data_IF_775535252430
#
_entry.id   IF_775535252430
#
_cell.length_a   1.000
_cell.length_b   1.000
_cell.length_c   1.000
_cell.angle_alpha   90.00
_cell.angle_beta   90.00
_cell.angle_gamma   90.00
#
_symmetry.space_group_name_H-M   'P 1'
#
loop_
_entity.id
_entity.type
_entity.pdbx_description
1 polymer ?
#
# COMPACT_ATOMS: atom_id res chain seq x y z
N UNK A 1 -0.79 2.24 2.98
CA UNK A 1 0.01 2.14 2.11
C UNK A 1 1.25 2.22 3.21
N UNK A 2 2.04 1.49 2.41
CA UNK A 2 3.66 1.92 3.12
C UNK A 2 4.32 2.20 2.39
N UNK A 3 5.31 3.06 2.22
CA UNK A 3 6.40 3.74 1.31
C UNK A 3 7.59 3.76 1.69
N UNK A 4 8.31 3.40 0.54
CA UNK A 4 9.69 2.93 0.95
C UNK A 4 10.12 3.87 -0.44
N UNK A 5 11.21 4.93 0.00
CA UNK A 5 11.71 6.14 -0.37
C UNK A 5 13.30 5.41 -1.52
N UNK A 6 13.59 5.73 -2.17
CA UNK A 6 14.96 5.39 -2.95
C UNK A 6 15.65 6.84 -2.74
N UNK A 7 16.75 6.87 -1.67
CA UNK A 7 17.92 7.57 -1.51
C UNK A 7 19.12 8.04 -1.89
N UNK A 8 18.95 7.48 -3.40
CA UNK A 8 20.32 7.34 -4.15
C UNK A 8 20.62 8.29 -5.05
N UNK A 9 20.29 9.93 -4.57
CA UNK A 9 20.99 10.56 -5.46
C UNK A 9 21.26 12.11 -3.94
N UNK A 10 22.77 12.13 -3.88
CA UNK A 10 23.14 13.27 -3.55
C UNK A 10 24.29 13.15 -2.17
N UNK A 11 25.59 12.35 -3.05
CA UNK A 11 26.62 12.27 -1.94
C UNK A 11 27.48 13.70 -1.90
N UNK A 12 26.61 14.33 -0.86
CA UNK A 12 27.47 16.00 -0.64
C UNK A 12 27.85 15.21 1.16
N UNK A 13 29.42 15.36 1.29
CA UNK A 13 30.32 15.65 2.55
C UNK A 13 29.75 16.45 3.26
N UNK A 14 29.33 15.76 4.24
CA UNK A 14 28.93 16.93 5.73
C UNK A 14 30.33 16.42 6.54
N UNK A 15 30.74 17.57 6.97
CA UNK A 15 31.78 17.57 8.09
C UNK A 15 30.58 17.94 9.37
N UNK A 16 30.90 17.31 10.38
CA UNK A 16 30.25 17.84 11.73
C UNK A 16 30.58 18.47 12.50
N UNK A 17 30.30 19.61 12.94
CA UNK A 17 30.94 20.66 14.21
C UNK A 17 29.79 20.37 14.90
N UNK A 18 30.51 20.36 16.37
CA UNK A 18 29.58 20.42 17.47
C UNK A 18 29.01 21.75 18.00
N UNK A 19 27.68 21.36 18.17
CA UNK A 19 27.07 22.30 18.97
C UNK A 19 25.93 21.52 19.97
N UNK A 20 26.25 21.77 21.33
CA UNK A 20 25.21 21.38 22.33
C UNK A 20 24.13 22.09 22.03
N UNK A 21 22.72 21.20 22.78
CA UNK A 21 21.59 21.50 22.95
C UNK A 21 21.59 20.87 24.62
N UNK A 22 21.28 21.47 25.93
CA UNK A 22 21.82 21.32 26.85
C UNK A 22 19.36 20.27 27.32
N UNK A 23 19.72 19.22 27.54
CA UNK A 23 18.99 18.22 28.35
C UNK A 23 18.99 18.69 29.63
N UNK A 24 17.70 19.51 30.06
CA UNK A 24 17.11 19.09 31.41
C UNK A 24 15.96 17.90 32.14
N UNK A 25 16.40 17.89 33.02
CA UNK A 25 15.75 16.64 34.23
C UNK A 25 16.28 15.38 33.58
N UNK A 26 17.33 14.87 34.95
CA UNK A 26 17.76 13.50 34.64
C UNK A 26 17.02 12.17 34.81
N UNK A 27 17.53 11.23 34.02
CA UNK A 27 17.57 9.71 35.14
C UNK A 27 18.62 8.75 34.20
N UNK A 28 19.71 8.56 34.74
CA UNK A 28 20.88 7.76 34.04
C UNK A 28 20.20 6.62 34.33
N UNK A 29 20.30 5.72 33.07
CA UNK A 29 20.40 4.60 32.87
C UNK A 29 21.86 4.25 32.07
N UNK A 30 22.65 3.80 32.90
CA UNK A 30 24.04 3.09 32.21
C UNK A 30 23.48 1.67 31.50
N UNK A 31 23.62 1.60 30.61
CA UNK A 31 23.97 0.16 29.93
C UNK A 31 25.22 -0.16 29.42
N UNK A 32 26.19 -0.62 29.93
CA UNK A 32 27.46 -1.14 29.64
C UNK A 32 27.05 -2.28 28.39
N UNK A 33 26.97 -2.78 27.36
CA UNK A 33 27.62 -3.66 26.69
C UNK A 33 27.66 -3.28 25.09
N UNK A 34 28.97 -4.02 24.82
CA UNK A 34 29.47 -3.53 23.29
C UNK A 34 28.68 -4.61 22.30
N UNK A 35 28.64 -4.21 21.76
CA UNK A 35 28.72 -5.12 19.91
C UNK A 35 27.94 -3.94 18.89
N UNK A 36 28.61 -3.64 18.20
CA UNK A 36 28.65 -3.26 16.65
C UNK A 36 26.99 -2.46 16.30
N UNK A 37 27.55 -1.10 16.04
CA UNK A 37 26.32 -0.57 15.24
C UNK A 37 27.22 -0.36 13.76
N UNK A 38 25.94 -1.31 12.78
CA UNK A 38 25.88 -0.95 11.72
C UNK A 38 25.78 0.56 10.89
N UNK A 39 25.92 1.26 10.30
CA UNK A 39 25.48 1.91 9.42
C UNK A 39 25.10 1.39 8.06
N UNK A 40 24.03 1.31 8.05
CA UNK A 40 23.30 1.19 6.67
C UNK A 40 23.11 2.32 6.03
N UNK A 41 23.66 3.19 4.82
CA UNK A 41 23.31 4.06 4.45
C UNK A 41 22.65 3.13 2.83
N UNK A 42 21.74 2.95 2.61
CA UNK A 42 20.96 2.45 1.70
C UNK A 42 19.50 2.21 2.52
N UNK A 43 18.39 2.34 1.74
CA UNK A 43 17.15 1.79 1.60
C UNK A 43 16.69 1.36 3.15
N UNK A 44 16.65 2.17 3.88
CA UNK A 44 16.05 1.34 5.26
C UNK A 44 14.08 0.76 4.85
N UNK A 45 13.50 0.03 3.86
CA UNK A 45 12.42 -0.41 4.15
C UNK A 45 12.54 -1.28 5.94
N UNK A 46 12.14 -0.37 6.69
CA UNK A 46 12.36 -0.81 8.11
C UNK A 46 11.63 -2.10 8.26
N UNK A 47 12.62 -2.66 8.64
CA UNK A 47 12.09 -4.28 8.53
C UNK A 47 12.00 -4.22 10.02
N UNK A 48 10.88 -3.96 10.28
CA UNK A 48 9.92 -4.31 11.91
C UNK A 48 10.89 -5.55 12.49
N UNK A 49 11.50 -5.36 13.35
CA UNK A 49 11.45 -6.57 14.20
C UNK A 49 10.22 -6.75 14.75
N UNK A 50 9.62 -7.88 14.91
CA UNK A 50 8.22 -7.84 15.84
C UNK A 50 8.31 -7.58 16.76
N UNK A 51 7.90 -6.06 17.56
CA UNK A 51 8.29 -6.06 18.78
C UNK A 51 7.61 -7.11 19.63
N UNK A 52 7.62 -7.97 20.13
CA UNK A 52 7.47 -8.23 21.67
C UNK A 52 6.89 -7.30 22.24
N UNK A 53 5.00 -7.04 22.66
CA UNK A 53 5.18 -6.19 23.69
C UNK A 53 5.29 -6.78 24.56
N UNK A 54 6.46 -6.45 25.39
CA UNK A 54 6.36 -6.52 27.05
C UNK A 54 5.07 -6.18 27.42
N UNK A 55 4.69 -6.97 28.33
CA UNK A 55 3.62 -5.84 29.09
C UNK A 55 3.57 -6.21 30.95
N UNK A 56 4.47 -5.84 31.07
CA UNK A 56 4.85 -5.79 32.42
C UNK A 56 5.13 -4.57 33.46
N UNK A 57 3.60 -3.72 33.46
CA UNK A 57 3.59 -2.75 34.36
C UNK A 57 2.07 -2.30 34.38
N UNK A 58 1.26 -3.05 35.31
CA UNK A 58 0.00 -2.72 35.73
C UNK A 58 0.44 -2.18 37.48
N UNK A 59 -0.29 -0.72 36.90
CA UNK A 59 -0.56 -0.18 38.06
C UNK A 59 -1.71 0.69 37.75
N UNK A 60 -2.93 0.81 38.75
CA UNK A 60 -3.92 1.22 38.08
C UNK A 60 -4.40 2.21 37.97
N UNK A 61 -5.09 2.62 37.38
CA UNK A 61 -6.00 4.34 37.32
C UNK A 61 -7.34 3.66 36.34
N UNK A 62 -8.56 2.69 37.09
CA UNK A 62 -9.83 2.54 36.51
C UNK A 62 -10.29 3.81 35.89
N UNK A 63 -9.97 4.20 34.34
CA UNK A 63 -11.62 5.16 33.98
C UNK A 63 -12.36 4.18 33.41
N UNK A 64 -13.77 4.12 33.67
CA UNK A 64 -14.77 3.51 33.15
C UNK A 64 -15.08 4.39 32.03
N UNK A 65 -15.14 3.78 30.79
CA UNK A 65 -15.31 4.66 29.41
C UNK A 65 -16.19 3.41 28.82
N UNK A 66 -17.50 3.44 28.69
CA UNK A 66 -18.47 2.55 28.10
C UNK A 66 -17.98 3.77 26.71
N UNK A 67 -17.21 2.99 25.73
CA UNK A 67 -17.00 3.55 24.21
C UNK A 67 -16.11 2.43 23.31
N UNK A 68 -16.20 0.78 23.77
CA UNK A 68 -15.55 -0.21 23.16
C UNK A 68 -16.50 -0.67 21.81
N UNK A 69 -17.94 -0.09 21.86
CA UNK A 69 -18.75 -0.44 20.49
C UNK A 69 -18.46 1.10 18.85
N UNK A 70 -18.49 1.92 19.72
CA UNK A 70 -17.77 3.01 18.84
C UNK A 70 -17.05 3.55 17.75
N UNK A 71 -15.73 2.56 18.83
CA UNK A 71 -14.12 2.78 18.00
C UNK A 71 -14.27 1.63 17.74
N UNK A 72 -14.46 0.06 18.16
CA UNK A 72 -14.46 -0.82 17.05
C UNK A 72 -15.47 -0.89 15.89
N UNK A 73 -16.09 -0.06 15.17
CA UNK A 73 -16.72 0.45 13.84
C UNK A 73 -15.70 1.30 13.14
N UNK A 74 -14.95 2.32 13.61
CA UNK A 74 -14.27 2.75 12.96
C UNK A 74 -12.78 2.23 12.60
N UNK A 75 -12.27 0.64 12.54
CA UNK A 75 -11.38 0.34 12.64
C UNK A 75 -11.31 -1.01 11.90
N UNK A 76 -12.42 -1.93 11.17
CA UNK A 76 -13.04 -2.86 10.34
C UNK A 76 -13.31 -2.07 9.10
N UNK A 77 -12.12 -2.67 7.51
CA UNK A 77 -12.63 -2.33 7.09
C UNK A 77 -14.28 -3.22 7.00
N UNK A 78 -15.27 -1.99 7.20
CA UNK A 78 -16.34 -2.71 6.56
C UNK A 78 -16.83 -3.11 4.64
N UNK A 79 -17.79 -4.12 4.99
CA UNK A 79 -17.64 -4.73 3.96
C UNK A 79 -18.34 -3.24 2.50
N UNK A 80 -18.69 -1.96 2.74
CA UNK A 80 -19.13 -1.30 2.36
C UNK A 80 -17.68 -0.59 1.76
N UNK A 81 -16.71 -0.30 2.37
CA UNK A 81 -15.04 0.21 2.31
C UNK A 81 -14.91 -0.36 0.90
N UNK A 82 -14.82 -1.66 0.61
CA UNK A 82 -14.71 -2.77 -0.20
C UNK A 82 -15.22 -2.66 -1.24
N UNK A 83 -16.66 -2.60 -1.15
CA UNK A 83 -17.61 -1.97 -2.01
C UNK A 83 -17.06 -0.90 -2.74
N UNK A 84 -16.80 0.32 -1.83
CA UNK A 84 -16.82 1.99 -2.51
C UNK A 84 -15.25 1.78 -3.45
N UNK A 85 -14.25 1.11 -2.96
CA UNK A 85 -13.17 1.03 -3.88
C UNK A 85 -13.50 -0.12 -4.98
N UNK A 86 -13.70 -1.18 -4.97
CA UNK A 86 -13.95 -1.68 -6.23
C UNK A 86 -15.19 -0.65 -6.93
N UNK A 87 -16.08 0.04 -6.99
CA UNK A 87 -16.75 0.38 -7.50
C UNK A 87 -16.02 1.60 -8.15
N UNK A 88 -15.28 2.26 -7.88
CA UNK A 88 -14.40 3.70 -8.22
C UNK A 88 -13.35 2.79 -9.14
N UNK A 89 -12.76 1.70 -8.76
CA UNK A 89 -12.14 0.79 -10.15
C UNK A 89 -12.70 0.27 -10.64
N UNK A 90 -13.95 -0.03 -11.03
CA UNK A 90 -14.47 -0.24 -12.17
C UNK A 90 -14.88 0.82 -13.40
N UNK A 91 -15.31 2.05 -13.02
CA UNK A 91 -15.12 3.36 -13.03
C UNK A 91 -14.19 4.04 -13.71
N UNK A 92 -12.53 3.86 -12.83
CA UNK A 92 -11.64 4.28 -13.34
C UNK A 92 -10.82 3.36 -14.37
N UNK A 93 -11.05 1.73 -14.31
CA UNK A 93 -10.43 0.73 -15.39
C UNK A 93 -11.32 1.41 -16.69
N UNK A 94 -12.79 1.29 -16.83
CA UNK A 94 -13.17 1.65 -18.14
C UNK A 94 -12.81 2.90 -18.64
N UNK A 95 -12.34 4.24 -18.00
CA UNK A 95 -12.09 4.92 -18.31
C UNK A 95 -10.87 4.87 -19.05
N UNK A 96 -9.88 4.35 -18.35
CA UNK A 96 -8.63 3.81 -18.76
C UNK A 96 -8.71 2.88 -19.98
N UNK A 97 -9.07 2.38 -20.41
CA UNK A 97 -9.58 1.07 -21.37
C UNK A 97 -10.19 2.18 -22.57
N UNK A 98 -10.81 3.35 -21.96
CA UNK A 98 -11.08 4.02 -23.51
C UNK A 98 -9.91 4.99 -24.53
N UNK A 99 -8.97 5.22 -23.33
CA UNK A 99 -7.49 5.79 -24.17
C UNK A 99 -5.92 4.64 -24.06
N UNK A 100 -6.74 2.96 -24.35
CA UNK A 100 -6.56 2.12 -24.39
C UNK A 100 -5.21 1.89 -23.51
N UNK A 101 -5.62 2.14 -22.16
CA UNK A 101 -5.15 2.01 -20.85
C UNK A 101 -5.36 0.71 -19.86
N UNK A 102 -4.57 -0.37 -19.64
CA UNK A 102 -5.35 -1.22 -18.52
C UNK A 102 -5.63 -0.75 -17.22
N UNK A 103 -7.20 -0.57 -16.80
CA UNK A 103 -7.35 -0.55 -15.56
C UNK A 103 -6.56 -1.59 -14.35
N UNK A 104 -7.95 -2.15 -13.02
CA UNK A 104 -7.64 -3.64 -12.46
C UNK A 104 -8.18 -4.83 -13.49
N UNK A 105 -7.48 -5.42 -13.86
CA UNK A 105 -7.71 -6.76 -14.30
C UNK A 105 -8.99 -7.15 -13.47
N UNK A 106 -9.23 -6.90 -12.06
CA UNK A 106 -10.45 -7.47 -11.68
C UNK A 106 -11.81 -6.23 -11.44
N UNK A 107 -11.91 -5.40 -12.80
CA UNK A 107 -12.74 -4.59 -12.84
C UNK A 107 -14.02 -5.63 -13.30
N UNK A 108 -15.01 -5.15 -13.03
CA UNK A 108 -16.36 -5.36 -13.64
C UNK A 108 -16.36 -4.60 -15.03
N UNK A 109 -16.33 -5.66 -15.84
CA UNK A 109 -16.39 -4.92 -17.33
C UNK A 109 -18.24 -4.86 -17.56
N UNK A 110 -18.60 -3.40 -17.24
CA UNK A 110 -20.03 -3.73 -17.74
C UNK A 110 -19.91 -2.88 -19.01
N UNK A 111 -20.86 -3.93 -20.17
CA UNK A 111 -21.10 -3.86 -21.08
C UNK A 111 -21.82 -2.03 -21.35
N UNK A 112 -21.51 -1.22 -20.98
CA UNK A 112 -22.52 0.13 -20.73
C UNK A 112 -21.28 0.53 -21.41
N UNK A 113 -22.04 1.70 -21.78
CA UNK A 113 -21.80 2.99 -22.36
C UNK A 113 -20.60 3.88 -21.84
N UNK A 114 -19.12 3.85 -22.50
CA UNK A 114 -18.03 4.83 -21.95
C UNK A 114 -18.69 5.79 -20.83
N UNK A 115 -17.97 5.06 -19.53
CA UNK A 115 -17.55 6.23 -18.53
C UNK A 115 -17.67 7.93 -19.07
N UNK A 116 -18.88 8.53 -18.63
CA UNK A 116 -19.28 10.30 -18.69
C UNK A 116 -17.95 10.67 -17.60
N UNK A 117 -17.93 12.30 -17.76
CA UNK A 117 -17.40 13.20 -16.62
C UNK A 117 -18.06 12.70 -15.04
N UNK A 118 -19.65 12.94 -15.63
CA UNK A 118 -20.14 13.08 -14.48
C UNK A 118 -20.49 11.42 -13.61
N UNK A 119 -20.14 10.53 -14.33
CA UNK A 119 -19.84 8.58 -13.67
C UNK A 119 -18.38 9.17 -13.25
N UNK A 120 -16.98 9.91 -13.42
CA UNK A 120 -16.00 9.80 -12.84
C UNK A 120 -16.32 10.96 -11.67
N UNK A 121 -16.79 11.85 -11.70
CA UNK A 121 -17.00 12.95 -11.02
C UNK A 121 -17.91 12.26 -9.76
N UNK A 122 -19.09 11.58 -10.01
CA UNK A 122 -19.57 10.74 -8.94
C UNK A 122 -18.86 9.46 -8.00
N UNK A 123 -18.19 8.97 -8.70
CA UNK A 123 -17.77 7.76 -8.35
C UNK A 123 -16.13 8.24 -7.40
N UNK A 124 -15.86 9.48 -7.75
CA UNK A 124 -14.73 9.94 -7.06
C UNK A 124 -15.57 10.69 -5.84
N UNK A 125 -16.61 11.12 -5.91
CA UNK A 125 -17.27 11.90 -4.82
C UNK A 125 -17.91 10.56 -3.57
N UNK A 126 -18.47 9.99 -4.23
CA UNK A 126 -18.48 8.47 -3.13
C UNK A 126 -17.67 8.12 -2.62
N UNK A 127 -16.70 7.90 -3.05
CA UNK A 127 -14.86 6.99 -2.79
C UNK A 127 -14.14 8.40 -1.84
N UNK A 128 -14.40 9.37 -2.24
CA UNK A 128 -13.57 10.20 -1.24
C UNK A 128 -14.41 10.50 0.15
N UNK A 129 -15.79 10.61 0.24
CA UNK A 129 -16.96 10.52 1.31
C UNK A 129 -16.42 9.05 2.07
N UNK A 130 -16.38 8.11 1.67
CA UNK A 130 -16.56 6.99 2.31
C UNK A 130 -14.59 7.32 2.92
N UNK A 131 -13.85 7.78 2.73
CA UNK A 131 -12.67 7.83 3.07
C UNK A 131 -12.27 9.26 4.15
N UNK A 132 -13.37 9.99 4.60
CA UNK A 132 -13.21 11.40 5.67
C UNK A 132 -13.06 10.77 7.11
N UNK A 133 -13.66 9.70 7.38
CA UNK A 133 -13.17 9.05 8.76
C UNK A 133 -12.07 8.81 9.00
N UNK A 134 -11.31 8.21 7.49
CA UNK A 134 -9.84 7.87 7.61
C UNK A 134 -9.07 9.14 7.00
N UNK A 135 -8.50 8.43 5.71
CA UNK A 135 -7.41 9.26 5.25
C UNK A 135 -7.54 10.41 5.42
N UNK A 136 -8.87 11.08 5.12
CA UNK A 136 -8.70 12.54 4.96
C UNK A 136 -9.60 13.04 6.26
N UNK A 137 -9.56 12.33 7.60
CA UNK A 137 -9.60 12.92 9.14
C UNK A 137 -9.13 14.07 9.46
N UNK A 138 -7.66 14.41 8.77
CA UNK A 138 -7.19 15.24 9.15
C UNK A 138 -7.00 16.60 8.52
N UNK A 139 -8.22 17.00 6.91
CA UNK A 139 -8.28 17.48 6.29
C UNK A 139 -9.36 18.72 6.89
N UNK A 140 -8.97 20.30 7.21
CA UNK A 140 -9.48 20.96 7.66
C UNK A 140 -10.51 21.44 6.64
N UNK A 141 -10.63 21.34 5.57
CA UNK A 141 -11.79 21.48 4.47
C UNK A 141 -11.75 20.44 3.75
N UNK A 142 -12.02 19.40 3.94
CA UNK A 142 -12.49 18.04 2.75
C UNK A 142 -13.20 18.72 1.57
N UNK A 143 -14.72 19.13 1.47
CA UNK A 143 -15.30 19.51 0.88
C UNK A 143 -14.15 20.12 -0.67
N UNK A 144 -13.34 21.64 0.08
CA UNK A 144 -12.98 22.03 -0.90
C UNK A 144 -11.74 20.99 -1.69
N UNK A 145 -11.15 20.26 -0.69
CA UNK A 145 -10.36 19.28 -0.88
C UNK A 145 -11.06 18.38 -2.33
N UNK A 146 -12.30 17.85 -2.05
CA UNK A 146 -13.23 16.79 -2.88
C UNK A 146 -13.52 17.53 -4.00
N UNK A 147 -13.85 18.76 -3.95
CA UNK A 147 -14.12 19.87 -5.07
C UNK A 147 -12.58 20.15 -6.00
N UNK A 148 -11.74 20.66 -5.70
CA UNK A 148 -10.42 20.58 -6.31
C UNK A 148 -10.26 19.69 -7.00
N UNK A 149 -9.87 18.67 -6.36
CA UNK A 149 -9.42 17.44 -7.60
C UNK A 149 -10.56 16.29 -8.27
N UNK A 150 -11.57 16.80 -7.84
CA UNK A 150 -12.96 15.80 -8.72
C UNK A 150 -12.75 17.18 -10.01
N UNK A 151 -12.50 18.53 -10.09
CA UNK A 151 -12.07 19.54 -11.14
C UNK A 151 -10.72 18.55 -11.65
N UNK A 152 -9.78 18.22 -11.06
CA UNK A 152 -8.79 17.88 -12.09
C UNK A 152 -9.13 16.68 -12.64
N UNK A 153 -9.65 15.97 -11.78
CA UNK A 153 -10.47 14.21 -12.32
C UNK A 153 -10.97 14.74 -14.03
N UNK A 154 -11.80 15.91 -14.12
CA UNK A 154 -12.90 16.49 -15.58
C UNK A 154 -11.95 17.10 -16.36
N UNK A 155 -10.82 17.57 -15.78
CA UNK A 155 -9.76 18.16 -16.47
C UNK A 155 -8.96 16.92 -17.54
N UNK A 156 -8.28 16.13 -16.69
CA UNK A 156 -7.76 15.10 -17.09
C UNK A 156 -8.16 14.28 -18.10
N UNK A 157 -9.44 14.15 -17.80
CA UNK A 157 -10.80 13.33 -18.92
C UNK A 157 -10.28 13.67 -19.96
N UNK A 158 -11.03 15.54 -19.95
CA UNK A 158 -10.93 16.29 -21.38
C UNK A 158 -9.83 16.62 -22.01
N UNK A 159 -8.89 17.02 -21.08
CA UNK A 159 -7.64 17.58 -21.78
C UNK A 159 -6.59 16.46 -22.36
N UNK A 160 -6.41 15.24 -22.20
CA UNK A 160 -6.29 14.02 -22.38
C UNK A 160 -5.01 13.45 -21.47
N UNK A 161 -5.21 13.85 -19.90
CA UNK A 161 -4.41 13.78 -19.26
C UNK A 161 -4.15 12.32 -18.59
N UNK A 162 -4.89 11.47 -19.31
CA UNK A 162 -5.05 9.89 -19.20
C UNK A 162 -4.22 9.10 -20.41
N UNK A 163 -4.01 10.09 -21.46
CA UNK A 163 -3.26 10.01 -22.27
C UNK A 163 -2.08 10.23 -21.95
N UNK A 164 -1.27 11.84 -21.84
CA UNK A 164 0.02 11.64 -21.64
C UNK A 164 -0.70 12.57 -20.01
N UNK A 165 -0.09 11.57 -19.02
CA UNK A 165 -0.43 12.11 -17.54
C UNK A 165 0.65 13.62 -17.18
N UNK A 166 2.04 13.27 -17.50
CA UNK A 166 2.98 14.12 -17.15
C UNK A 166 3.07 15.37 -17.88
N UNK A 167 2.33 15.11 -19.34
CA UNK A 167 2.05 17.33 -19.91
C UNK A 167 1.31 17.81 -19.39
N UNK A 168 -0.07 16.83 -19.13
CA UNK A 168 -1.19 17.47 -18.14
C UNK A 168 -0.80 17.97 -16.71
N UNK A 169 0.30 17.30 -15.87
CA UNK A 169 0.60 17.71 -15.01
C UNK A 169 1.39 18.82 -14.89
N UNK A 170 2.24 18.91 -15.89
CA UNK A 170 3.01 20.08 -15.97
C UNK A 170 1.99 21.49 -16.41
N UNK A 171 0.59 21.20 -16.94
CA UNK A 171 -0.24 22.48 -17.22
C UNK A 171 -0.56 23.36 -15.47
N UNK A 172 -0.75 21.81 -14.61
CA UNK A 172 -1.37 22.30 -13.54
C UNK A 172 -0.67 23.27 -12.64
N UNK A 173 -1.35 24.24 -12.38
CA UNK A 173 -1.02 25.69 -11.16
C UNK A 173 -0.02 24.74 -9.98
N UNK A 174 0.65 25.68 -9.46
CA UNK A 174 1.50 25.52 -8.32
C UNK A 174 0.11 24.83 -6.70
N UNK A 175 -0.67 25.39 -6.94
CA UNK A 175 -1.69 25.33 -6.25
C UNK A 175 -3.02 23.97 -6.37
N UNK A 176 -3.22 23.80 -7.87
CA UNK A 176 -3.34 23.02 -8.37
C UNK A 176 -2.41 20.84 -7.87
N UNK A 177 -1.40 21.40 -8.09
CA UNK A 177 0.23 20.47 -7.52
C UNK A 177 0.06 19.73 -6.05
N UNK A 178 -0.32 21.21 -5.60
CA UNK A 178 -0.88 21.19 -3.64
C UNK A 178 -1.82 20.67 -3.60
N UNK A 179 -3.29 20.65 -4.46
CA UNK A 179 -4.19 19.79 -4.29
C UNK A 179 -4.02 18.37 -4.59
N UNK A 180 -3.06 17.71 -5.60
CA UNK A 180 -2.68 16.78 -6.18
C UNK A 180 -2.01 16.30 -5.07
N UNK A 181 -0.88 16.99 -4.64
CA UNK A 181 -0.15 15.76 -3.45
C UNK A 181 -0.85 15.87 -2.28
N UNK A 182 -1.67 16.61 -1.65
CA UNK A 182 -2.91 16.72 -0.72
C UNK A 182 -3.38 15.04 -0.48
N UNK A 183 -4.18 15.34 -1.48
CA UNK A 183 -5.11 13.98 -2.36
C UNK A 183 -4.36 12.55 -1.77
N UNK A 184 -3.27 12.52 -2.85
CA UNK A 184 -2.23 11.58 -2.70
C UNK A 184 -1.75 11.19 -1.44
N UNK A 185 -1.45 12.53 -0.59
CA UNK A 185 -1.00 12.61 0.78
C UNK A 185 1.01 12.00 0.56
N UNK A 186 1.36 12.78 -0.07
CA UNK A 186 2.73 12.95 -0.94
C UNK A 186 3.52 13.85 0.26
N UNK A 187 4.47 13.54 1.17
CA UNK A 187 5.05 14.12 1.99
C UNK A 187 6.04 15.57 0.79
N UNK A 188 6.38 15.59 0.51
CA UNK A 188 7.13 16.00 -0.32
C UNK A 188 6.41 16.71 -1.86
N UNK A 189 6.40 17.83 -1.84
CA UNK A 189 6.31 18.89 -3.59
C UNK A 189 6.23 17.70 -4.32
N UNK A 190 5.73 18.04 -5.63
CA UNK A 190 5.43 16.80 -6.95
C UNK A 190 6.41 17.74 -7.76
N UNK A 191 7.76 16.87 -8.18
CA UNK A 191 8.67 17.17 -9.20
C UNK A 191 7.77 16.22 -10.56
N UNK A 192 7.18 16.96 -11.19
CA UNK A 192 6.72 16.50 -12.69
C UNK A 192 7.80 15.94 -13.38
N UNK A 193 8.91 16.51 -13.53
CA UNK A 193 10.14 16.13 -14.89
C UNK A 193 10.82 14.45 -13.69
N UNK A 194 10.60 14.56 -12.96
CA UNK A 194 11.25 13.52 -11.94
C UNK A 194 10.48 12.63 -12.28
N UNK A 195 9.12 12.55 -12.49
CA UNK A 195 8.24 11.26 -12.45
C UNK A 195 8.06 9.85 -13.79
N UNK A 196 7.87 8.64 -13.16
CA UNK A 196 7.52 7.96 -14.58
C UNK A 196 6.22 8.09 -15.13
N UNK A 197 5.93 7.88 -16.25
CA UNK A 197 4.32 7.46 -16.43
C UNK A 197 3.30 7.00 -15.64
N UNK A 198 4.23 5.86 -15.17
CA UNK A 198 2.55 5.21 -13.99
C UNK A 198 2.92 5.86 -12.82
N UNK A 199 3.91 6.76 -12.47
CA UNK A 199 4.04 7.79 -10.91
C UNK A 199 3.26 8.99 -10.99
N UNK A 200 2.99 9.75 -12.47
CA UNK A 200 2.53 10.68 -13.18
C UNK A 200 1.06 10.34 -13.12
N UNK A 201 0.89 9.07 -13.79
CA UNK A 201 -1.07 9.02 -14.11
C UNK A 201 -1.59 8.53 -12.43
N UNK A 202 -0.81 7.85 -11.61
CA UNK A 202 -1.08 7.09 -10.52
C UNK A 202 -1.77 8.34 -9.75
N UNK A 203 -1.31 9.74 -9.94
CA UNK A 203 -1.45 10.86 -9.41
C UNK A 203 -2.82 11.62 -9.57
N UNK A 204 -3.33 11.29 -10.89
CA UNK A 204 -4.64 11.59 -11.61
C UNK A 204 -5.65 10.61 -11.42
N UNK A 205 -5.18 9.64 -10.25
CA UNK A 205 -6.72 8.50 -10.15
C UNK A 205 -6.94 8.53 -8.47
N UNK A 206 -8.04 8.21 -8.33
CA UNK A 206 -8.46 7.75 -6.72
C UNK A 206 -7.18 6.75 -6.24
N UNK A 207 -6.68 7.12 -4.92
CA UNK A 207 -5.97 5.88 -4.32
C UNK A 207 -6.37 4.71 -4.67
N UNK A 208 -7.78 4.11 -4.51
CA UNK A 208 -8.09 2.77 -4.41
C UNK A 208 -8.01 2.37 -5.89
N UNK A 209 -7.80 3.26 -7.26
CA UNK A 209 -7.81 2.58 -8.57
C UNK A 209 -6.44 2.78 -8.99
N UNK A 210 -5.42 3.21 -8.18
CA UNK A 210 -3.89 3.46 -8.88
C UNK A 210 -3.36 1.72 -9.21
N UNK A 211 -2.67 1.91 -10.44
CA UNK A 211 -2.44 0.74 -11.28
C UNK A 211 -1.19 0.78 -11.11
N UNK A 212 -0.57 -0.53 -11.10
CA UNK A 212 0.78 -0.79 -11.44
C UNK A 212 0.92 -1.42 -13.28
N UNK A 213 1.38 -0.38 -13.72
CA UNK A 213 1.05 0.17 -15.10
C UNK A 213 2.01 -0.53 -16.00
N UNK A 214 3.18 -0.68 -15.06
CA UNK A 214 4.91 -1.36 -16.04
C UNK A 214 4.82 -3.06 -15.27
N UNK A 215 3.63 -3.39 -14.10
CA UNK A 215 3.95 -4.62 -14.31
C UNK A 215 4.80 -5.49 -13.54
N UNK A 216 5.44 -4.10 -12.62
CA UNK A 216 6.65 -4.55 -11.79
C UNK A 216 6.69 -4.86 -10.46
N UNK A 217 4.91 -5.21 -10.25
CA UNK A 217 4.65 -5.88 -8.60
C UNK A 217 4.37 -4.58 -8.12
N UNK A 218 5.39 -3.67 -8.00
CA UNK A 218 4.63 -1.91 -7.15
C UNK A 218 4.07 -1.35 -7.85
N UNK A 219 3.18 -0.46 -7.31
CA UNK A 219 2.25 0.61 -7.63
C UNK A 219 2.90 2.24 -7.41
N UNK A 220 3.33 2.71 -8.28
CA UNK A 220 4.33 4.35 -7.83
C UNK A 220 2.89 5.19 -8.14
N UNK A 221 3.32 6.24 -6.66
CA UNK A 221 2.38 7.52 -6.82
C UNK A 221 3.02 8.55 -6.59
N UNK A 222 3.44 9.46 -7.50
CA UNK A 222 4.25 10.25 -8.02
C UNK A 222 5.73 9.19 -8.13
N UNK A 223 7.01 9.53 -6.66
CA UNK A 223 8.26 9.16 -7.33
C UNK A 223 8.35 7.84 -5.91
N UNK A 224 7.05 7.33 -5.17
CA UNK A 224 6.94 6.78 -4.22
C UNK A 224 6.21 5.36 -4.41
N UNK A 225 6.87 4.46 -4.37
CA UNK A 225 6.63 3.02 -4.31
C UNK A 225 5.55 2.42 -3.36
N UNK A 226 4.11 1.87 -3.94
CA UNK A 226 3.48 1.03 -2.78
C UNK A 226 3.59 -0.09 -3.01
N UNK A 227 3.53 -1.03 -2.11
CA UNK A 227 3.01 -2.27 -1.72
C UNK A 227 1.89 -2.48 -1.76
N UNK A 228 0.91 -3.44 -2.35
CA UNK A 228 -0.57 -3.32 -2.53
C UNK A 228 -1.07 -4.86 -2.73
N UNK A 229 -1.63 -5.45 -1.83
CA UNK A 229 -2.47 -6.38 -2.52
C UNK A 229 -3.79 -6.64 -1.75
N UNK A 230 -4.86 -6.98 -2.72
CA UNK A 230 -4.91 -7.14 -4.02
C UNK A 230 -4.50 -5.88 -4.85
N UNK A 231 -3.49 -5.78 -5.78
CA UNK A 231 -3.19 -4.86 -6.65
C UNK A 231 -4.03 -5.20 -7.99
N UNK A 232 -3.56 -3.85 -9.22
CA UNK A 232 -4.48 -3.67 -10.46
C UNK A 232 -4.20 -5.02 -11.22
N UNK A 233 -2.83 -5.74 -10.72
CA UNK A 233 -2.74 -7.04 -11.92
C UNK A 233 -3.00 -8.20 -11.09
N UNK A 234 -3.82 -8.27 -10.18
CA UNK A 234 -4.71 -9.49 -9.47
C UNK A 234 -5.96 -9.86 -10.24
N UNK A 235 -5.77 -11.28 -10.34
CA UNK A 235 -6.83 -11.95 -10.87
C UNK A 235 -8.10 -12.10 -10.26
N UNK A 236 -9.09 -11.56 -10.83
CA UNK A 236 -10.31 -11.23 -10.25
C UNK A 236 -10.87 -12.65 -9.04
N UNK A 237 -10.90 -13.55 -9.39
CA UNK A 237 -10.51 -15.18 -8.56
C UNK A 237 -10.28 -15.01 -6.99
N UNK A 238 -8.60 -13.83 -7.41
CA UNK A 238 -8.08 -13.98 -6.45
C UNK A 238 -8.52 -12.86 -5.08
N UNK A 239 -9.30 -11.69 -6.01
CA UNK A 239 -9.98 -10.94 -5.44
C UNK A 239 -10.90 -11.19 -4.43
N UNK A 240 -11.52 -12.13 -5.23
CA UNK A 240 -12.80 -12.28 -4.58
C UNK A 240 -12.47 -13.30 -3.57
N UNK A 241 -11.44 -14.13 -3.38
CA UNK A 241 -11.09 -15.13 -2.49
C UNK A 241 -10.12 -14.34 -1.30
N UNK A 242 -9.38 -13.15 -1.89
CA UNK A 242 -9.08 -12.41 -0.69
C UNK A 242 -10.01 -11.76 0.25
N UNK A 243 -10.97 -11.25 -0.86
CA UNK A 243 -12.07 -10.30 0.06
C UNK A 243 -13.08 -11.11 1.31
N UNK A 244 -13.35 -12.36 0.83
CA UNK A 244 -14.03 -13.33 1.34
C UNK A 244 -13.02 -13.44 3.01
N UNK A 245 -12.00 -13.89 2.71
CA UNK A 245 -10.66 -14.83 3.66
C UNK A 245 -10.72 -13.22 4.40
N UNK A 246 -10.75 -11.78 4.30
CA UNK A 246 -10.40 -11.02 5.46
C UNK A 246 -11.94 -10.59 5.70
N UNK A 247 -13.04 -10.74 5.32
CA UNK A 247 -14.32 -10.15 5.98
C UNK A 247 -13.88 -10.13 7.33
N UNK A 248 -14.58 -9.26 8.43
CA UNK A 248 -14.50 -8.60 9.50
C UNK A 248 -13.63 -8.75 10.16
N UNK A 249 -12.24 -8.47 9.41
CA UNK A 249 -11.09 -8.35 9.84
C UNK A 249 -10.41 -7.08 10.02
N UNK A 250 -9.45 -6.33 11.67
CA UNK A 250 -9.25 -5.16 11.66
C UNK A 250 -7.88 -4.73 10.76
N UNK A 251 -7.80 -3.37 10.76
CA UNK A 251 -6.84 -2.91 9.30
C UNK A 251 -5.24 -3.49 9.63
N UNK A 252 -5.24 -3.79 11.54
CA UNK A 252 -3.89 -4.30 11.76
C UNK A 252 -3.56 -5.93 10.83
N UNK A 253 -4.66 -6.75 11.14
CA UNK A 253 -5.30 -7.52 10.47
C UNK A 253 -4.74 -7.94 9.33
N UNK A 254 -5.27 -7.07 8.23
CA UNK A 254 -5.67 -6.60 6.91
C UNK A 254 -4.02 -6.80 6.40
N UNK A 255 -3.43 -5.55 7.21
CA UNK A 255 -2.30 -4.66 6.62
C UNK A 255 -0.72 -6.00 7.09
N UNK A 256 -1.07 -6.69 7.69
CA UNK A 256 -0.49 -7.82 7.96
C UNK A 256 -0.13 -8.98 7.30
N UNK A 257 -1.58 -9.60 6.74
CA UNK A 257 -1.77 -10.31 5.50
C UNK A 257 -1.73 -9.93 4.31
N UNK A 258 -1.54 -8.50 3.90
CA UNK A 258 -0.99 -7.91 2.86
C UNK A 258 0.34 -8.13 2.83
N UNK A 259 1.37 -7.80 3.30
CA UNK A 259 2.58 -7.84 3.94
C UNK A 259 3.25 -9.83 3.19
N UNK A 260 2.59 -10.31 4.03
CA UNK A 260 3.02 -11.58 3.93
C UNK A 260 2.42 -12.16 2.34
N UNK A 261 0.81 -11.50 2.01
CA UNK A 261 1.32 -11.83 0.35
C UNK A 261 2.07 -11.68 -0.42
N UNK A 262 2.68 -10.39 -0.25
CA UNK A 262 3.57 -9.68 -0.66
C UNK A 262 4.89 -9.93 -0.32
N UNK A 263 5.27 -11.27 0.24
CA UNK A 263 6.88 -11.75 0.75
C UNK A 263 7.43 -12.27 -0.96
N UNK A 264 6.66 -12.85 -1.57
CA UNK A 264 7.51 -13.64 -2.70
C UNK A 264 7.82 -11.98 -3.01
N UNK A 265 7.49 -11.00 -3.87
CA UNK A 265 8.10 -9.95 -4.04
C UNK A 265 9.23 -9.62 -3.58
N UNK A 266 9.06 -9.46 -2.44
CA UNK A 266 10.09 -8.32 -1.68
C UNK A 266 11.48 -9.52 -1.42
N UNK A 267 11.23 -10.62 -1.13
CA UNK A 267 12.03 -11.80 -1.21
C UNK A 267 12.62 -12.23 -2.77
N UNK A 268 12.36 -12.38 -3.64
CA UNK A 268 12.33 -12.76 -5.21
C UNK A 268 13.85 -12.26 -5.81
N UNK A 269 13.93 -11.26 -5.07
CA UNK A 269 15.22 -9.85 -5.82
C UNK A 269 16.25 -10.03 -5.17
N UNK A 270 16.39 -10.59 -3.89
CA UNK A 270 17.18 -11.32 -2.92
C UNK A 270 18.05 -12.43 -3.33
N UNK A 271 19.90 -12.05 -3.76
CA UNK A 271 20.29 -12.75 -4.72
C UNK A 271 21.50 -13.51 -2.78
N UNK A 272 21.81 -14.48 -3.00
CA UNK A 272 22.47 -15.34 -2.28
C UNK A 272 23.60 -16.23 -2.64
N UNK A 273 24.32 -16.03 -2.07
CA UNK A 273 25.50 -17.37 -2.54
C UNK A 273 25.62 -19.21 -2.09
N UNK A 274 26.59 -19.59 -2.38
CA UNK A 274 26.49 -21.19 -2.43
C UNK A 274 26.59 -21.29 -0.73
N UNK A 275 26.52 -20.69 0.51
CA UNK A 275 26.31 -20.55 1.75
C UNK A 275 25.52 -20.11 2.56
N UNK A 276 24.38 -19.43 1.45
CA UNK A 276 23.55 -18.64 2.06
C UNK A 276 23.51 -17.53 2.48
N UNK A 277 24.29 -16.44 2.29
CA UNK A 277 24.85 -15.26 1.72
C UNK A 277 24.37 -14.50 1.84
N UNK A 278 23.86 -13.53 1.81
CA UNK A 278 23.75 -12.17 1.45
C UNK A 278 24.82 -11.54 0.17
N UNK A 279 24.28 -11.69 -1.04
CA UNK A 279 25.11 -10.85 -1.73
C UNK A 279 24.79 -9.78 -2.50
N UNK A 280 23.12 -9.41 -3.11
CA UNK A 280 22.51 -8.02 -3.27
C UNK A 280 21.05 -8.24 -3.51
N UNK A 281 20.66 -6.98 -3.69
CA UNK A 281 19.25 -7.42 -3.76
C UNK A 281 18.89 -6.07 -5.12
N UNK A 282 18.80 -6.48 -6.25
CA UNK A 282 17.81 -5.97 -7.32
C UNK A 282 16.61 -5.28 -6.68
N UNK A 283 17.00 -3.73 -7.92
CA UNK A 283 15.85 -2.34 -7.79
C UNK A 283 15.31 -3.16 -8.44
N UNK A 284 13.79 -2.12 -8.60
CA UNK A 284 12.43 -2.25 -9.52
C UNK A 284 13.55 -1.40 -10.54
N UNK A 285 13.33 -1.77 -11.84
CA UNK A 285 14.20 -1.08 -12.99
C UNK A 285 15.54 -2.14 -13.19
N UNK A 286 16.11 -2.38 -12.58
CA UNK A 286 17.36 -3.34 -12.78
C UNK A 286 16.93 -4.53 -13.70
N UNK A 287 17.14 -4.65 -14.87
CA UNK A 287 17.15 -5.41 -15.63
C UNK A 287 17.11 -7.37 -15.07
N UNK A 288 17.83 -7.55 -14.31
CA UNK A 288 17.29 -8.74 -13.57
C UNK A 288 16.43 -8.76 -12.11
N UNK A 289 15.81 -7.52 -12.30
CA UNK A 289 14.72 -7.63 -11.11
C UNK A 289 13.71 -8.52 -11.81
N UNK A 290 12.93 -9.01 -11.06
CA UNK A 290 12.06 -9.92 -10.96
C UNK A 290 10.49 -9.56 -9.96
N UNK A 291 9.45 -9.69 -10.84
CA UNK A 291 7.70 -9.91 -10.72
C UNK A 291 7.52 -11.52 -10.78
N UNK A 292 7.49 -12.41 -9.38
CA UNK A 292 7.01 -13.69 -9.31
C UNK A 292 5.59 -13.31 -9.24
N UNK A 293 5.02 -12.59 -9.66
CA UNK A 293 3.50 -12.81 -9.56
C UNK A 293 2.61 -12.40 -11.33
N UNK A 294 4.15 -12.07 -12.22
CA UNK A 294 3.94 -11.80 -13.23
C UNK A 294 4.21 -13.52 -14.52
N UNK A 295 4.86 -14.20 -13.21
CA UNK A 295 5.34 -15.40 -14.11
C UNK A 295 3.49 -16.14 -14.28
N UNK A 296 3.64 -16.71 -15.40
CA UNK A 296 2.51 -17.76 -15.96
C UNK A 296 2.58 -18.71 -15.37
N UNK A 297 3.46 -19.45 -14.30
CA UNK A 297 3.38 -20.15 -13.28
C UNK A 297 3.26 -20.22 -12.05
N UNK A 298 2.73 -19.20 -11.48
CA UNK A 298 2.71 -18.32 -10.60
C UNK A 298 1.17 -18.93 -9.91
N UNK A 299 1.23 -20.00 -8.80
CA UNK A 299 0.11 -20.29 -8.02
C UNK A 299 -0.37 -19.39 -6.65
N UNK A 300 -1.26 -19.12 -6.23
CA UNK A 300 -1.82 -18.07 -5.35
C UNK A 300 -2.00 -19.37 -4.44
N UNK A 301 -2.92 -20.54 -4.74
CA UNK A 301 -3.06 -21.45 -3.68
C UNK A 301 -1.99 -22.53 -3.18
N UNK A 302 -0.70 -22.80 -4.34
CA UNK A 302 0.69 -22.69 -3.79
C UNK A 302 1.27 -22.33 -2.77
N UNK A 303 1.42 -21.17 -2.77
CA UNK A 303 1.97 -20.22 -1.92
C UNK A 303 0.90 -20.24 -0.52
N UNK A 304 0.01 -20.11 -0.89
CA UNK A 304 -1.15 -20.49 0.61
C UNK A 304 -0.41 -21.74 0.86
N UNK A 305 -0.38 -22.47 0.38
CA UNK A 305 -0.15 -23.42 1.02
C UNK A 305 1.41 -23.61 1.88
N UNK A 306 2.43 -23.44 0.88
CA UNK A 306 3.40 -23.50 1.47
C UNK A 306 3.43 -22.74 2.30
N UNK A 307 3.00 -21.46 3.16
CA UNK A 307 2.41 -20.51 4.12
C UNK A 307 2.21 -21.05 5.21
N UNK A 308 0.90 -22.00 5.08
CA UNK A 308 0.68 -23.10 5.84
C UNK A 308 1.54 -23.95 6.03
N UNK A 309 2.00 -24.70 4.99
CA UNK A 309 3.32 -26.12 5.79
C UNK A 309 4.67 -25.05 7.11
N UNK A 310 4.58 -23.42 6.59
CA UNK A 310 5.76 -23.19 7.43
C UNK A 310 5.31 -22.78 8.41
N UNK A 311 4.13 -22.52 8.78
CA UNK A 311 3.42 -22.44 9.90
C UNK A 311 3.31 -23.91 10.66
N UNK A 312 3.16 -24.64 10.50
CA UNK A 312 3.29 -25.64 11.07
C UNK A 312 4.17 -26.13 11.37
N UNK A 313 5.12 -26.30 10.72
CA UNK A 313 6.80 -26.46 10.79
C UNK A 313 7.30 -25.66 12.12
N UNK A 314 6.83 -24.43 12.48
CA UNK A 314 7.49 -23.32 13.51
C UNK A 314 5.89 -23.19 14.27
N UNK A 315 5.22 -24.15 14.61
CA UNK A 315 4.04 -24.29 15.46
C UNK A 315 4.43 -24.23 17.38
N UNK A 316 5.82 -25.06 17.24
CA UNK A 316 5.97 -24.63 18.41
C UNK A 316 6.80 -23.96 19.15
N UNK A 317 7.27 -22.97 18.00
CA UNK A 317 8.13 -21.63 18.46
C UNK A 317 7.45 -20.53 18.19
N UNK A 318 5.97 -20.75 17.95
CA UNK A 318 5.04 -19.49 17.82
C UNK A 318 4.04 -19.44 19.46
N UNK A 319 3.80 -18.16 19.74
CA UNK A 319 2.68 -18.22 20.71
C UNK A 319 1.69 -19.06 20.13
N UNK A 320 0.93 -19.64 21.14
CA UNK A 320 -0.45 -20.63 20.42
C UNK A 320 -1.40 -19.36 20.24
N UNK A 321 -1.78 -18.57 20.80
CA UNK A 321 -2.80 -17.16 19.81
C UNK A 321 -2.30 -16.96 18.43
N UNK A 322 -0.92 -16.84 18.39
CA UNK A 322 -0.47 -16.14 16.82
C UNK A 322 -0.35 -17.87 15.95
N UNK A 323 -0.50 -18.73 16.30
CA UNK A 323 -0.19 -20.18 15.41
C UNK A 323 -1.99 -20.16 15.39
N UNK A 324 -2.71 -19.76 16.06
CA UNK A 324 -4.27 -20.16 15.72
C UNK A 324 -4.51 -19.39 15.15
N UNK A 325 -4.36 -17.92 15.09
CA UNK A 325 -5.25 -17.15 14.50
C UNK A 325 -4.51 -16.83 12.89
N UNK A 326 -3.40 -16.92 12.97
CA UNK A 326 -2.04 -17.03 11.48
C UNK A 326 -2.67 -18.72 11.02
N UNK A 327 -3.04 -19.96 11.15
CA UNK A 327 -3.66 -20.64 10.44
C UNK A 327 -4.99 -20.67 10.65
N UNK A 328 -5.68 -20.33 10.97
CA UNK A 328 -7.29 -19.78 10.86
C UNK A 328 -7.58 -19.11 9.17
N UNK A 329 -6.13 -17.87 9.58
CA UNK A 329 -6.83 -16.91 8.55
C UNK A 329 -6.30 -17.79 6.70
N UNK A 330 -4.81 -18.30 7.01
CA UNK A 330 -4.47 -19.41 5.66
C UNK A 330 -5.17 -19.79 5.45
N UNK A 331 -5.74 -21.07 6.30
CA UNK A 331 -6.91 -22.17 5.83
C UNK A 331 -8.22 -21.35 4.83
N UNK A 332 -8.51 -20.34 5.42
CA UNK A 332 -9.79 -19.80 5.22
C UNK A 332 -9.21 -19.04 4.33
N UNK A 333 -8.38 -18.90 3.39
CA UNK A 333 -7.55 -17.91 2.72
C UNK A 333 -7.61 -19.25 1.21
N UNK A 334 -7.05 -20.59 1.90
CA UNK A 334 -6.61 -21.50 0.85
C UNK A 334 -8.27 -22.09 0.30
N UNK A 335 -9.22 -22.30 1.28
CA UNK A 335 -10.80 -22.59 1.00
C UNK A 335 -11.57 -21.43 0.10
N UNK A 336 -10.94 -20.29 0.12
CA UNK A 336 -11.59 -19.08 -0.66
C UNK A 336 -11.19 -19.31 -2.35
N UNK A 337 -9.64 -19.20 -1.96
CA UNK A 337 -9.67 -19.97 -3.34
C UNK A 337 -9.63 -20.54 -4.24
N UNK A 338 -9.90 -21.99 -3.72
CA UNK A 338 -10.42 -23.62 -3.95
C UNK A 338 -12.16 -22.75 -4.47
N UNK A 339 -12.74 -22.00 -3.92
CA UNK A 339 -14.24 -21.97 -4.33
C UNK A 339 -14.23 -20.94 -5.36
N UNK A 340 -13.72 -20.15 -4.81
CA UNK A 340 -13.41 -18.99 -6.19
C UNK A 340 -12.69 -19.52 -7.85
N UNK A 341 -12.24 -20.75 -7.38
CA UNK A 341 -11.65 -20.99 -9.15
C UNK A 341 -10.29 -20.80 -9.21
N UNK A 342 -9.74 -20.19 -7.76
CA UNK A 342 -8.20 -19.88 -8.50
C UNK A 342 -7.36 -21.13 -8.10
N UNK A 343 -7.50 -21.81 -7.60
CA UNK A 343 -7.24 -23.65 -7.07
C UNK A 343 -5.37 -23.74 -7.93
#
# INVERSE_FOLDING_TARGET
>A
MFFCKDLSRGAGRYTYSDRDYPLRTGNRLKLDNPYIRYKSTGCTCALFKPALFDSDSQKGMTLKIDAASSLSNLLTPNKDKQNQDQAVQNIFSAMLAQVGRQGYVSAETTDAEPPTVESLQRSWDSWFNSQRTGRYSQVEKPEELQQSFGNIIVRAHNEGGYVDPQSFLQKLSPEELAVVQKVQGLAEPIDVDALTEEGALNLLLPGAAQIDLNRDGFTRNGEAYGLRFPNSNTPAEVVAAWNEATQGMDFGQIATAQIQMMLPMLTANIEIDENGQFVRQHQPGDPEFKNPFANADYSYSTAVKNQLEALEAKKNELPADKYESQKAFWSNLQQALQKHGAA
#
